data_IF_330130917118
#
_entry.id   IF_330130917118
#
_cell.length_a   1.000
_cell.length_b   1.000
_cell.length_c   1.000
_cell.angle_alpha   90.00
_cell.angle_beta   90.00
_cell.angle_gamma   90.00
#
_symmetry.space_group_name_H-M   'P 1'
#
loop_
_entity.id
_entity.type
_entity.pdbx_description
1 polymer ?
#
# COMPACT_ATOMS: atom_id res chain seq x y z
N UNK A 1 30.41 4.60 -0.34
CA UNK A 1 29.37 3.67 -0.42
C UNK A 1 28.24 4.13 -1.50
N UNK A 2 29.14 3.15 -2.46
CA UNK A 2 28.10 3.25 -4.22
C UNK A 2 26.65 2.48 -4.08
N UNK A 3 25.55 3.12 -3.51
CA UNK A 3 24.08 2.64 -3.63
C UNK A 3 23.69 2.47 -5.01
N UNK A 4 23.93 1.70 -5.57
CA UNK A 4 22.89 1.43 -6.84
C UNK A 4 21.22 2.18 -6.61
N UNK A 5 20.81 3.08 -7.18
CA UNK A 5 20.20 3.60 -7.04
C UNK A 5 18.68 2.92 -7.91
N UNK A 6 17.44 2.87 -7.38
CA UNK A 6 16.57 2.65 -8.01
C UNK A 6 16.16 2.92 -9.33
N UNK A 7 16.54 2.37 -10.63
CA UNK A 7 16.37 2.67 -11.66
C UNK A 7 15.45 2.13 -13.26
N UNK A 8 14.97 2.80 -14.43
CA UNK A 8 14.67 2.37 -15.30
C UNK A 8 15.72 2.12 -16.17
N UNK A 9 15.34 0.99 -17.09
CA UNK A 9 15.77 1.57 -17.91
C UNK A 9 15.81 1.97 -19.18
N UNK A 10 16.59 3.15 -20.31
CA UNK A 10 15.52 3.34 -21.03
C UNK A 10 15.29 2.42 -22.54
N UNK A 11 14.23 3.02 -22.54
CA UNK A 11 13.10 1.60 -23.53
C UNK A 11 11.67 2.08 -22.50
N UNK A 12 11.48 2.30 -21.36
CA UNK A 12 10.28 2.64 -20.68
C UNK A 12 9.83 1.29 -19.86
N UNK A 13 10.35 0.42 -20.18
CA UNK A 13 10.02 -0.69 -19.81
C UNK A 13 10.58 -1.40 -17.56
N UNK A 14 11.01 0.30 -17.49
CA UNK A 14 11.35 0.01 -15.95
C UNK A 14 10.57 -0.74 -14.77
N UNK A 15 11.31 -1.11 -13.49
CA UNK A 15 11.98 -0.50 -12.76
C UNK A 15 13.02 -1.18 -11.68
N UNK A 16 13.76 -0.41 -11.18
CA UNK A 16 14.78 -0.91 -10.53
C UNK A 16 14.30 -0.56 -8.87
N UNK A 17 14.36 -1.20 -7.86
CA UNK A 17 14.03 -0.78 -6.75
C UNK A 17 15.09 -1.28 -5.48
N UNK A 18 15.22 -0.77 -4.25
CA UNK A 18 16.07 -0.74 -3.30
C UNK A 18 15.76 -1.01 -2.17
N UNK A 19 15.02 -2.20 -1.54
CA UNK A 19 14.39 -2.94 -0.89
C UNK A 19 14.07 -4.52 -1.56
N UNK A 20 13.44 -5.07 -0.49
CA UNK A 20 12.83 -6.35 -0.91
C UNK A 20 11.22 -6.12 -1.48
N UNK A 21 11.54 -6.60 -2.96
CA UNK A 21 9.85 -6.96 -3.94
C UNK A 21 10.32 -8.71 -3.64
N UNK A 22 9.17 -9.45 -2.95
CA UNK A 22 9.21 -10.81 -3.01
C UNK A 22 7.73 -11.21 -3.71
N UNK A 23 7.52 -12.46 -4.25
CA UNK A 23 6.09 -13.02 -4.80
C UNK A 23 6.15 -14.52 -3.95
N UNK A 24 5.43 -14.56 -3.02
CA UNK A 24 5.20 -15.57 -2.11
C UNK A 24 4.56 -16.95 -3.40
N UNK A 25 4.98 -18.16 -2.81
CA UNK A 25 4.05 -19.60 -3.46
C UNK A 25 3.09 -19.49 -3.62
N UNK A 26 2.08 -18.84 -2.67
CA UNK A 26 0.48 -18.09 -2.99
C UNK A 26 -0.06 -17.16 -4.20
N UNK A 27 1.04 -16.66 -4.55
CA UNK A 27 1.14 -15.78 -6.02
C UNK A 27 0.73 -14.26 -5.17
N UNK A 28 1.41 -14.02 -4.05
CA UNK A 28 1.04 -12.64 -2.97
C UNK A 28 2.52 -11.97 -3.27
N UNK A 29 2.49 -10.81 -3.38
CA UNK A 29 3.31 -9.78 -3.76
C UNK A 29 3.58 -9.25 -2.30
N UNK A 30 5.48 -9.42 -1.95
CA UNK A 30 5.40 -8.66 -0.48
C UNK A 30 6.08 -7.50 -1.15
N UNK A 31 6.33 -6.28 -0.55
CA UNK A 31 7.17 -5.40 -0.22
C UNK A 31 7.90 -5.18 1.44
N UNK A 32 9.15 -5.24 1.40
CA UNK A 32 9.85 -5.51 2.35
C UNK A 32 9.31 -6.22 3.14
N UNK A 33 8.95 -7.58 3.08
CA UNK A 33 8.08 -9.08 3.97
C UNK A 33 6.79 -8.62 4.28
N UNK A 34 6.26 -7.36 3.96
CA UNK A 34 4.78 -7.56 3.72
C UNK A 34 3.65 -7.20 2.47
N UNK A 35 2.72 -7.87 2.88
CA UNK A 35 1.86 -8.52 1.64
C UNK A 35 0.90 -6.68 0.72
N UNK A 36 1.62 -6.86 -0.05
CA UNK A 36 1.04 -5.99 -1.34
C UNK A 36 -0.53 -6.51 -1.49
N UNK A 37 -1.68 -6.02 -0.32
CA UNK A 37 -3.00 -6.01 -0.36
C UNK A 37 -3.81 -4.91 -1.11
N UNK A 38 -4.67 -4.88 -1.75
CA UNK A 38 -5.91 -4.20 -1.99
C UNK A 38 -5.87 -3.43 -0.93
N UNK A 39 -6.20 -2.22 -0.27
CA UNK A 39 -6.84 -1.81 0.55
C UNK A 39 -8.69 -2.53 0.01
N UNK A 40 -9.46 -2.85 1.52
CA UNK A 40 -10.58 -2.78 1.32
C UNK A 40 -11.77 -1.31 0.98
N UNK A 41 -12.34 -1.74 0.45
CA UNK A 41 -13.11 -0.51 0.22
C UNK A 41 -14.00 0.12 1.24
N UNK A 42 -13.68 1.51 1.27
CA UNK A 42 -14.20 2.24 1.94
C UNK A 42 -15.18 2.91 1.76
N UNK A 43 -16.46 3.20 2.14
CA UNK A 43 -17.58 4.37 1.78
C UNK A 43 -17.06 5.73 2.04
N UNK A 44 -18.27 6.46 1.15
CA UNK A 44 -17.85 7.86 1.20
C UNK A 44 -18.76 8.12 2.68
N UNK A 45 -17.83 8.56 3.52
CA UNK A 45 -18.86 9.41 5.00
C UNK A 45 -19.70 10.43 4.38
N UNK A 46 -20.93 9.90 5.34
CA UNK A 46 -22.38 10.85 5.08
C UNK A 46 -22.22 11.50 6.30
N UNK A 47 -21.70 11.99 6.88
CA UNK A 47 -21.14 12.67 8.12
C UNK A 47 -21.76 14.17 8.06
N UNK A 48 -22.73 14.51 8.96
CA UNK A 48 -23.50 15.65 9.15
C UNK A 48 -22.25 16.58 10.71
N UNK A 49 -22.00 15.48 11.65
CA UNK A 49 -21.59 16.16 12.90
C UNK A 49 -19.76 15.58 12.61
N UNK A 50 -19.30 15.80 13.82
CA UNK A 50 -17.99 15.62 13.93
C UNK A 50 -18.03 14.15 15.18
N UNK A 51 -19.10 13.98 15.78
CA UNK A 51 -19.11 12.93 16.26
C UNK A 51 -19.28 11.49 15.47
N UNK A 52 -20.46 11.78 14.27
CA UNK A 52 -20.32 10.66 13.18
C UNK A 52 -19.37 11.04 12.22
N UNK A 53 -18.64 11.72 11.77
CA UNK A 53 -17.38 11.64 11.41
C UNK A 53 -16.18 10.99 12.24
N UNK A 54 -15.96 10.65 13.30
CA UNK A 54 -15.09 10.01 14.12
C UNK A 54 -15.07 8.92 14.29
N UNK A 55 -16.38 8.17 14.00
CA UNK A 55 -16.76 6.75 13.47
C UNK A 55 -16.25 6.55 12.25
N UNK A 56 -16.89 7.46 11.17
CA UNK A 56 -16.68 7.11 9.89
C UNK A 56 -14.72 6.73 9.67
N UNK A 57 -14.21 7.81 10.34
CA UNK A 57 -12.70 7.90 10.51
C UNK A 57 -11.55 6.76 11.07
N UNK A 58 -12.82 6.41 12.44
CA UNK A 58 -11.88 5.01 13.27
C UNK A 58 -12.51 3.62 12.10
N UNK A 59 -13.60 3.49 11.44
CA UNK A 59 -13.66 2.72 10.65
C UNK A 59 -12.39 2.49 9.86
N UNK A 60 -12.29 3.15 8.77
CA UNK A 60 -11.18 3.53 7.77
C UNK A 60 -9.60 3.34 8.41
N UNK A 61 -9.56 3.44 9.72
CA UNK A 61 -8.08 3.28 10.68
C UNK A 61 -8.05 1.78 10.65
N UNK A 62 -9.11 1.05 11.28
CA UNK A 62 -9.21 -0.31 11.19
C UNK A 62 -8.44 -1.10 10.39
N UNK A 63 -9.50 -0.39 8.50
CA UNK A 63 -9.72 -1.12 7.56
C UNK A 63 -7.74 -0.96 7.05
N UNK A 64 -6.95 0.44 7.40
CA UNK A 64 -5.60 0.32 7.10
C UNK A 64 -4.84 -0.37 8.03
N UNK A 65 -5.26 -0.53 9.13
CA UNK A 65 -4.44 -1.44 9.83
C UNK A 65 -3.96 -3.25 9.85
N UNK A 66 -5.47 -3.24 9.46
CA UNK A 66 -5.12 -4.48 9.04
C UNK A 66 -4.49 -4.97 7.53
#
# INVERSE_FOLDING_TARGET
>A
MRLTKNYSDQGGDRWVVRGIIEITPEGVILLNGAPLTSASFQEKSSASTVEELKVDFNALLQKLQA
#
